data_IF_715255310631
#
_entry.id   IF_715255310631
#
_cell.length_a   1.000
_cell.length_b   1.000
_cell.length_c   1.000
_cell.angle_alpha   90.00
_cell.angle_beta   90.00
_cell.angle_gamma   90.00
#
_symmetry.space_group_name_H-M   'P 1'
#
loop_
_entity.id
_entity.type
_entity.pdbx_description
1 polymer ?
#
# COMPACT_ATOMS: atom_id res chain seq x y z
N UNK A 1 -12.94 -14.57 14.60
CA UNK A 1 -11.30 -14.18 15.04
C UNK A 1 -10.86 -16.51 14.29
N UNK A 2 -10.29 -16.14 12.81
CA UNK A 2 -9.36 -17.19 12.83
C UNK A 2 -7.94 -17.07 13.49
N UNK A 3 -7.74 -18.24 14.16
CA UNK A 3 -6.69 -18.73 15.28
C UNK A 3 -6.01 -18.94 13.86
N UNK A 4 -4.71 -17.98 13.92
CA UNK A 4 -3.20 -18.55 13.58
C UNK A 4 -2.52 -18.13 11.92
N UNK A 5 -3.20 -17.17 11.60
CA UNK A 5 -2.34 -16.49 10.56
C UNK A 5 -1.49 -14.94 11.27
N UNK A 6 0.05 -15.87 11.11
CA UNK A 6 1.19 -14.74 11.60
C UNK A 6 0.78 -13.32 10.89
N UNK A 7 1.21 -12.56 11.83
CA UNK A 7 0.87 -11.06 11.28
C UNK A 7 2.32 -10.69 11.42
N UNK A 8 3.23 -10.46 10.27
CA UNK A 8 4.85 -10.74 10.17
C UNK A 8 4.97 -9.12 10.63
N UNK A 9 4.40 -7.89 10.29
CA UNK A 9 4.77 -7.10 9.58
C UNK A 9 4.14 -5.53 11.00
N UNK A 10 4.89 -4.31 11.42
CA UNK A 10 4.11 -3.84 11.99
C UNK A 10 3.47 -2.42 11.02
N UNK A 11 2.88 -1.90 12.14
CA UNK A 11 2.62 -0.62 10.96
C UNK A 11 3.38 0.11 10.65
N UNK A 12 3.74 0.90 9.70
CA UNK A 12 4.75 1.78 8.61
C UNK A 12 5.63 3.32 9.90
N UNK A 13 4.80 3.72 10.58
CA UNK A 13 5.03 4.85 11.66
C UNK A 13 4.74 4.65 13.15
N UNK A 14 5.68 4.95 13.53
CA UNK A 14 5.93 4.71 15.10
C UNK A 14 4.84 5.72 15.96
N UNK A 15 4.17 6.60 15.37
CA UNK A 15 2.97 7.22 16.22
C UNK A 15 1.43 6.63 15.51
N UNK A 16 0.36 6.35 16.97
CA UNK A 16 -0.45 5.85 16.54
C UNK A 16 -1.14 6.51 15.53
N UNK A 17 -2.72 6.02 15.05
CA UNK A 17 -3.36 6.48 13.70
C UNK A 17 -4.06 7.59 14.69
N UNK A 18 -4.72 9.30 14.14
CA UNK A 18 -4.97 9.88 14.40
C UNK A 18 -5.46 10.96 13.72
N UNK A 19 -6.24 12.03 13.98
CA UNK A 19 -6.58 13.58 13.46
C UNK A 19 -5.05 14.12 12.86
N UNK A 20 -4.16 14.17 13.60
CA UNK A 20 -3.00 14.77 13.59
C UNK A 20 -1.50 13.91 13.32
N UNK A 21 -1.87 13.02 13.33
CA UNK A 21 -1.12 11.76 12.75
C UNK A 21 -1.19 11.17 11.47
N UNK A 22 -1.32 10.29 11.49
CA UNK A 22 -2.22 9.29 9.98
C UNK A 22 -3.36 8.87 9.99
N UNK A 23 -3.47 8.33 8.84
CA UNK A 23 -4.37 7.64 8.73
C UNK A 23 -4.78 6.44 7.38
N UNK A 24 -5.48 5.67 7.80
CA UNK A 24 -5.90 4.62 6.61
C UNK A 24 -6.38 5.66 5.26
N UNK A 25 -6.11 5.97 4.12
CA UNK A 25 -6.65 6.70 3.38
C UNK A 25 -7.13 5.94 1.79
N UNK A 26 -6.66 4.75 1.89
CA UNK A 26 -7.31 3.71 0.86
C UNK A 26 -6.47 2.28 1.25
N UNK A 27 -7.84 1.58 1.03
CA UNK A 27 -7.45 0.09 0.88
C UNK A 27 -6.59 -0.50 0.02
N UNK A 28 -6.10 -2.03 0.08
CA UNK A 28 -5.62 -2.71 -1.25
C UNK A 28 -6.52 -3.29 -2.13
N UNK A 29 -6.67 -3.09 -3.42
CA UNK A 29 -7.99 -3.80 -4.25
C UNK A 29 -8.74 -3.34 -5.03
N UNK A 30 -9.67 -3.66 -4.79
CA UNK A 30 -10.85 -2.86 -5.76
C UNK A 30 -11.35 -1.85 -5.24
N UNK A 31 -11.11 -0.80 -4.82
CA UNK A 31 -11.79 0.35 -3.99
C UNK A 31 -12.31 1.51 -5.23
N UNK A 32 -12.94 1.43 -4.97
CA UNK A 32 -13.85 2.93 -5.44
C UNK A 32 -12.73 4.06 -6.63
N UNK A 33 -12.09 4.43 -6.44
CA UNK A 33 -10.64 4.91 -6.86
C UNK A 33 -9.96 4.06 -8.03
N UNK A 34 -9.79 3.38 -7.63
CA UNK A 34 -9.16 2.23 -8.68
C UNK A 34 -10.15 1.78 -9.64
N UNK A 35 -11.39 1.63 -9.42
CA UNK A 35 -12.18 1.11 -10.11
C UNK A 35 -12.43 2.51 -11.52
N UNK A 36 -12.70 3.61 -11.12
CA UNK A 36 -12.98 4.51 -11.30
C UNK A 36 -11.81 5.36 -12.72
N UNK A 37 -10.47 4.71 -11.95
CA UNK A 37 -8.99 5.09 -12.58
C UNK A 37 -8.54 3.44 -13.51
N UNK A 38 -9.03 2.50 -13.49
CA UNK A 38 -8.46 1.43 -14.00
C UNK A 38 -7.84 1.49 -15.27
N UNK A 39 -8.49 2.34 -16.33
CA UNK A 39 -8.10 2.43 -17.89
C UNK A 39 -6.76 3.51 -17.80
N UNK A 40 -6.74 3.74 -16.33
CA UNK A 40 -5.89 5.19 -16.36
C UNK A 40 -4.64 4.84 -15.50
N UNK A 41 -4.43 5.42 -14.34
CA UNK A 41 -3.41 5.68 -13.34
C UNK A 41 -2.91 3.76 -13.05
N UNK A 42 -4.04 2.81 -13.01
CA UNK A 42 -4.86 1.79 -11.99
C UNK A 42 -4.48 0.81 -13.68
N UNK A 43 -4.65 0.86 -14.75
CA UNK A 43 -4.10 0.56 -16.26
C UNK A 43 -3.41 -1.01 -15.72
N UNK A 44 -2.06 -0.69 -15.46
CA UNK A 44 -1.04 -1.66 -15.37
C UNK A 44 -0.98 -2.32 -14.09
N UNK A 45 -2.00 -1.72 -13.30
CA UNK A 45 -2.42 -2.81 -11.90
C UNK A 45 -3.62 -3.77 -11.79
N UNK A 46 -3.29 -4.06 -13.11
CA UNK A 46 -4.92 -4.63 -13.41
C UNK A 46 -6.29 -3.54 -12.43
N UNK A 47 -6.62 -2.68 -12.77
CA UNK A 47 -7.22 -2.04 -12.26
C UNK A 47 -7.37 -1.89 -10.97
N UNK A 48 -6.46 -2.13 -10.34
CA UNK A 48 -6.92 -2.28 -8.55
C UNK A 48 -5.90 -1.30 -8.20
N UNK A 49 -5.68 -1.09 -6.61
CA UNK A 49 -4.97 -0.68 -5.95
C UNK A 49 -3.85 -1.65 -4.96
N UNK A 50 -2.62 -1.41 -5.55
CA UNK A 50 -1.75 -2.96 -5.11
C UNK A 50 -1.31 -2.45 -4.34
N UNK A 51 -1.35 -1.39 -2.86
CA UNK A 51 -1.28 -1.64 -1.72
C UNK A 51 -1.72 -0.92 -0.95
N UNK A 52 -1.74 -0.13 0.62
CA UNK A 52 -2.21 0.74 1.07
C UNK A 52 -1.86 1.67 1.39
N UNK A 53 -2.88 2.70 1.39
CA UNK A 53 -2.48 4.47 1.18
C UNK A 53 -2.55 5.17 2.43
N UNK A 54 -1.53 5.80 3.29
CA UNK A 54 -1.95 6.08 4.98
C UNK A 54 -1.47 7.48 4.58
N UNK A 55 -2.80 7.89 4.91
CA UNK A 55 -2.24 9.35 4.40
C UNK A 55 -1.82 10.23 5.85
N UNK A 56 -0.41 10.85 5.56
CA UNK A 56 0.38 11.33 6.88
C UNK A 56 0.39 12.72 6.19
N UNK A 57 0.87 13.85 7.61
CA UNK A 57 1.80 15.00 7.26
C UNK A 57 2.80 14.94 6.39
N UNK A 58 3.28 15.87 5.77
CA UNK A 58 4.84 16.06 4.90
C UNK A 58 5.47 15.61 5.91
N UNK A 59 6.82 15.15 5.41
CA UNK A 59 7.79 14.78 6.46
C UNK A 59 7.69 13.55 7.54
N UNK A 60 6.44 13.15 7.86
CA UNK A 60 6.17 12.54 8.88
C UNK A 60 7.49 10.94 8.40
N UNK A 61 7.93 10.62 9.89
CA UNK A 61 9.09 9.37 9.75
C UNK A 61 7.68 8.07 9.19
N UNK A 62 8.75 7.07 8.67
CA UNK A 62 8.20 5.82 7.73
C UNK A 62 9.18 5.20 8.61
N UNK A 63 8.86 4.24 9.35
CA UNK A 63 9.91 3.15 9.72
C UNK A 63 9.59 1.89 9.32
N UNK A 64 10.93 0.64 8.91
CA UNK A 64 10.46 -0.07 8.64
C UNK A 64 9.38 -1.44 9.05
N UNK A 65 8.75 -2.33 8.12
CA UNK A 65 7.78 -2.75 8.91
C UNK A 65 8.30 -4.20 9.15
N UNK A 66 9.88 -5.03 9.32
CA UNK A 66 10.05 -5.51 9.53
C UNK A 66 11.47 -5.75 9.28
N UNK A 67 12.70 -6.45 10.24
CA UNK A 67 13.63 -6.77 9.92
C UNK A 67 13.99 -7.46 8.10
N UNK A 68 14.69 -6.18 7.56
CA UNK A 68 15.19 -7.06 6.03
C UNK A 68 16.55 -6.51 5.75
N UNK A 69 17.04 -5.89 4.25
CA UNK A 69 17.82 -5.91 3.61
C UNK A 69 17.22 -5.02 2.49
N UNK A 70 17.78 -3.59 2.56
CA UNK A 70 17.73 -2.42 1.86
C UNK A 70 17.96 -3.07 0.61
N UNK A 71 16.82 -3.26 -0.30
CA UNK A 71 16.92 -4.26 -2.11
C UNK A 71 17.52 -3.20 -3.52
N UNK A 72 16.20 -1.64 -3.15
CA UNK A 72 16.20 -0.95 -4.30
C UNK A 72 16.28 0.30 -3.60
N UNK A 73 16.98 1.31 -3.59
CA UNK A 73 16.59 3.12 -3.66
C UNK A 73 16.21 3.22 -4.92
N UNK A 74 14.78 4.05 -5.19
CA UNK A 74 14.69 5.10 -6.44
C UNK A 74 14.26 3.89 -7.50
N UNK A 75 14.29 2.83 -7.65
CA UNK A 75 13.66 2.06 -8.58
C UNK A 75 12.12 2.34 -9.25
N UNK A 76 12.13 3.68 -10.21
CA UNK A 76 11.16 4.04 -10.28
C UNK A 76 10.08 2.45 -11.70
N UNK A 77 11.03 1.83 -12.23
CA UNK A 77 10.14 0.67 -12.74
C UNK A 77 9.27 0.21 -11.54
N UNK A 78 9.33 -0.14 -10.72
CA UNK A 78 8.64 -0.43 -9.64
C UNK A 78 7.00 0.64 -9.36
N UNK A 79 7.04 1.82 -10.00
CA UNK A 79 6.44 2.82 -9.86
C UNK A 79 6.33 3.74 -8.26
N UNK A 80 5.50 4.25 -7.69
CA UNK A 80 5.20 5.30 -6.58
C UNK A 80 6.15 6.36 -6.83
N UNK A 81 6.43 6.85 -7.92
CA UNK A 81 6.63 8.48 -8.01
C UNK A 81 6.73 9.21 -6.75
N UNK A 82 7.42 10.35 -6.33
CA UNK A 82 8.79 10.94 -6.95
C UNK A 82 10.27 9.73 -6.21
N UNK A 83 9.88 9.06 -5.06
CA UNK A 83 11.00 8.51 -4.57
C UNK A 83 10.30 7.17 -4.12
N UNK A 84 11.10 5.95 -4.05
CA UNK A 84 11.14 4.94 -3.19
C UNK A 84 11.76 4.14 -2.60
N UNK A 85 11.53 3.20 -2.00
CA UNK A 85 12.51 2.29 -1.48
C UNK A 85 11.81 0.65 -1.11
N UNK A 86 12.66 -0.16 -1.80
CA UNK A 86 12.71 -1.20 -1.34
C UNK A 86 13.13 -2.56 -0.57
N UNK A 87 12.52 -3.20 0.64
CA UNK A 87 13.19 -3.78 1.18
C UNK A 87 13.08 -4.84 1.17
N UNK A 88 13.68 -6.34 1.22
CA UNK A 88 13.51 -7.86 1.33
C UNK A 88 13.66 -8.60 2.81
N UNK A 89 12.50 -8.97 2.83
CA UNK A 89 12.50 -9.78 4.35
C UNK A 89 12.50 -11.19 4.09
N UNK A 90 13.67 -11.77 3.59
CA UNK A 90 13.73 -13.08 3.18
C UNK A 90 13.65 -14.15 3.96
N UNK A 91 13.21 -14.09 5.02
CA UNK A 91 13.05 -14.89 6.08
C UNK A 91 11.52 -15.03 6.25
N UNK A 92 10.39 -14.00 5.88
CA UNK A 92 9.70 -13.69 5.61
C UNK A 92 8.81 -14.31 4.37
N UNK A 93 9.64 -14.31 3.50
CA UNK A 93 9.30 -14.91 1.68
C UNK A 93 8.71 -13.55 1.04
N UNK A 94 9.02 -11.89 1.65
CA UNK A 94 8.02 -11.13 1.64
C UNK A 94 9.02 -9.96 1.06
N UNK A 95 8.89 -8.71 0.48
CA UNK A 95 9.63 -7.65 -0.26
C UNK A 95 8.53 -6.77 0.67
N UNK A 96 8.85 -5.69 0.66
CA UNK A 96 7.63 -4.29 1.26
C UNK A 96 8.41 -3.17 -0.20
N UNK A 97 7.59 -2.43 -0.31
CA UNK A 97 7.75 -1.34 -1.40
C UNK A 97 7.18 0.06 -0.56
N UNK A 98 8.01 1.09 -0.12
CA UNK A 98 7.52 2.35 0.77
C UNK A 98 7.25 3.22 -0.59
N UNK A 99 6.94 4.08 -0.95
CA UNK A 99 6.22 4.98 -1.77
C UNK A 99 6.07 6.15 -1.75
N UNK A 100 6.04 7.02 -2.67
CA UNK A 100 5.54 8.64 -2.52
C UNK A 100 6.58 9.59 -1.53
N UNK A 101 7.75 8.87 -1.22
CA UNK A 101 9.14 9.86 -0.25
C UNK A 101 9.41 10.66 -0.27
N UNK A 102 9.41 11.76 0.77
CA UNK A 102 9.98 13.33 0.11
C UNK A 102 10.62 13.40 -0.39
N UNK A 103 11.71 12.73 -0.04
CA UNK A 103 13.15 12.88 -0.24
C UNK A 103 13.79 11.37 -0.92
N UNK A 104 14.90 11.28 -1.77
CA UNK A 104 15.65 9.91 -1.64
C UNK A 104 15.88 9.46 -0.51
N UNK A 105 15.53 8.23 -0.16
CA UNK A 105 16.37 7.86 1.52
C UNK A 105 17.94 7.54 0.88
N UNK A 106 18.31 7.90 2.11
CA UNK A 106 20.11 7.65 2.37
C UNK A 106 20.46 6.12 2.93
N UNK A 107 20.01 5.67 2.32
CA UNK A 107 20.31 4.34 2.52
C UNK A 107 20.73 3.68 1.20
N UNK A 108 21.27 2.25 1.39
CA UNK A 108 22.06 1.66 0.40
C UNK A 108 21.89 0.44 -0.26
N UNK A 109 21.69 -0.01 -1.10
CA UNK A 109 21.48 -1.67 -1.76
C UNK A 109 21.99 -2.58 -0.74
N UNK A 110 21.85 -3.40 -0.28
CA UNK A 110 22.58 -4.42 0.98
C UNK A 110 22.83 -3.61 2.19
N UNK A 111 22.41 -2.69 2.47
CA UNK A 111 21.87 -2.05 3.73
C UNK A 111 20.99 -2.82 4.82
N UNK A 112 21.65 -3.91 6.33
CA UNK A 112 20.34 -4.44 6.93
C UNK A 112 19.63 -3.22 7.42
N UNK A 113 18.36 -3.19 7.94
CA UNK A 113 17.08 -2.48 8.75
C UNK A 113 16.89 -3.90 9.44
N UNK A 114 16.04 -2.64 10.70
CA UNK A 114 15.37 -3.05 11.68
C UNK A 114 13.81 -2.65 11.57
N UNK A 115 13.46 -3.82 12.09
CA UNK A 115 11.76 -3.45 12.31
C UNK A 115 11.74 -2.21 12.91
N UNK A 116 10.79 -1.44 13.07
CA UNK A 116 10.33 0.13 13.98
C UNK A 116 12.04 0.96 13.34
N UNK A 117 12.82 0.65 12.39
CA UNK A 117 13.96 1.85 12.15
C UNK A 117 13.26 2.79 11.18
N UNK A 118 13.40 3.89 11.30
CA UNK A 118 13.55 5.08 10.48
C UNK A 118 14.28 5.02 9.41
N UNK A 119 13.68 4.90 8.33
CA UNK A 119 13.68 4.64 6.51
C UNK A 119 13.31 5.58 5.73
N UNK A 120 12.46 6.77 6.28
CA UNK A 120 12.41 6.90 5.30
C UNK A 120 11.31 8.11 5.77
N UNK A 121 10.90 9.47 4.39
CA UNK A 121 10.33 10.29 5.26
C UNK A 121 8.62 10.59 4.16
N UNK A 122 7.54 10.92 4.88
CA UNK A 122 6.30 10.72 3.71
C UNK A 122 6.03 11.58 2.84
N UNK A 123 6.01 11.87 1.86
CA UNK A 123 6.13 13.32 0.82
C UNK A 123 4.52 12.56 -0.16
N UNK A 124 4.31 12.90 -1.34
CA UNK A 124 3.88 12.66 -1.86
C UNK A 124 3.88 12.65 -3.50
N UNK A 125 2.55 11.88 -4.29
CA UNK A 125 2.92 11.58 -5.35
C UNK A 125 2.93 12.65 -6.86
N UNK A 126 3.41 13.98 -6.62
CA UNK A 126 3.08 14.96 -7.17
C UNK A 126 4.39 15.54 -7.34
N UNK A 127 4.77 16.93 -6.22
CA UNK A 127 5.85 17.21 -6.18
C UNK A 127 6.04 17.63 -4.34
N UNK A 128 6.31 16.61 -3.49
CA UNK A 128 6.88 16.52 -2.74
C UNK A 128 5.93 17.36 -1.21
N UNK A 129 4.30 17.37 -1.56
CA UNK A 129 3.77 17.51 -0.35
C UNK A 129 2.91 19.10 -0.63
N UNK A 130 2.83 19.12 -1.85
CA UNK A 130 1.96 20.42 -2.21
C UNK A 130 0.85 19.50 -2.50
N UNK A 131 0.17 18.91 -2.33
CA UNK A 131 -0.55 17.86 -3.10
C UNK A 131 -1.67 16.67 -1.85
N UNK A 132 -1.72 15.91 -1.41
CA UNK A 132 -2.35 14.81 -0.38
C UNK A 132 -0.59 13.75 -0.04
N UNK A 133 -0.24 14.34 0.78
CA UNK A 133 1.26 13.53 1.59
C UNK A 133 0.30 12.44 2.05
N UNK A 134 0.91 11.15 1.59
CA UNK A 134 0.85 10.09 1.94
C UNK A 134 1.44 8.74 2.10
N UNK A 135 1.77 7.83 2.80
CA UNK A 135 2.71 6.64 2.05
C UNK A 135 2.32 5.88 1.15
N UNK A 136 2.38 5.58 0.10
CA UNK A 136 2.06 4.02 -0.51
C UNK A 136 2.69 2.59 0.52
N UNK A 137 1.84 2.04 0.73
CA UNK A 137 2.84 0.73 1.30
C UNK A 137 2.58 -0.52 0.40
N UNK A 138 3.07 -1.40 -0.29
CA UNK A 138 3.04 -2.51 -1.14
C UNK A 138 3.70 -3.73 -0.11
N UNK A 139 2.76 -4.88 0.02
CA UNK A 139 4.09 -6.32 0.14
C UNK A 139 3.59 -6.88 -1.12
N UNK A 140 4.87 -7.12 -1.09
CA UNK A 140 5.32 -8.53 -2.54
C UNK A 140 6.17 -9.64 -2.19
N UNK A 141 5.97 -10.70 -3.12
CA UNK A 141 6.66 -12.06 -3.26
C UNK A 141 8.38 -11.67 -2.68
N UNK A 142 9.18 -12.31 -2.25
CA UNK A 142 10.11 -12.26 -2.27
C UNK A 142 10.82 -13.79 -2.89
N UNK A 143 12.15 -13.78 -4.10
CA UNK A 143 12.97 -12.95 -4.84
C UNK A 143 12.37 -11.77 -5.74
N UNK A 144 11.10 -12.40 -6.04
CA UNK A 144 10.33 -12.04 -7.65
C UNK A 144 9.95 -10.77 -7.44
N UNK A 145 9.09 -9.88 -6.44
CA UNK A 145 9.15 -9.16 -6.10
C UNK A 145 7.76 -8.78 -7.10
N UNK A 146 6.89 -9.78 -8.05
CA UNK A 146 6.13 -9.49 -8.97
C UNK A 146 4.48 -9.59 -8.78
N UNK A 147 4.07 -10.63 -7.42
CA UNK A 147 2.92 -10.44 -7.12
C UNK A 147 3.00 -9.22 -5.99
N UNK A 148 1.79 -8.95 -6.02
CA UNK A 148 1.23 -8.01 -5.07
C UNK A 148 -0.02 -8.62 -3.87
N UNK A 149 0.14 -8.30 -2.58
CA UNK A 149 -0.54 -9.02 -1.53
C UNK A 149 -0.95 -7.86 -0.64
N UNK A 150 -2.21 -8.33 -0.34
CA UNK A 150 -2.98 -7.31 0.61
C UNK A 150 -2.06 -7.17 1.70
N UNK A 151 -1.76 -6.32 2.11
CA UNK A 151 -1.24 -5.75 3.55
C UNK A 151 -1.72 -5.72 4.89
N UNK A 152 -2.90 -5.57 4.47
CA UNK A 152 -3.81 -5.46 5.98
C UNK A 152 -3.83 -6.85 6.66
N UNK A 153 -3.95 -8.01 5.86
CA UNK A 153 -4.25 -9.48 6.49
C UNK A 153 -2.55 -9.63 7.17
N UNK A 154 -1.79 -9.09 7.00
CA UNK A 154 -0.20 -9.24 6.99
C UNK A 154 0.37 -7.96 8.17
N UNK A 155 -0.23 -7.38 8.23
CA UNK A 155 0.19 -6.41 9.21
C UNK A 155 -1.03 -6.58 10.67
N UNK A 156 0.11 -6.29 11.78
CA UNK A 156 -0.43 -6.27 13.16
C UNK A 156 -1.00 -4.95 13.44
N UNK A 157 -2.36 -4.98 13.28
CA UNK A 157 -3.33 -3.79 13.29
C UNK A 157 -4.18 -3.99 13.60
N UNK A 158 -5.41 -3.10 14.40
CA UNK A 158 -6.87 -3.38 14.43
C UNK A 158 -7.55 -2.61 13.27
N UNK A 159 -7.43 -2.98 12.21
CA UNK A 159 -8.11 -2.33 10.81
C UNK A 159 -8.92 -2.18 10.40
N UNK A 160 -9.91 -2.52 11.84
CA UNK A 160 -11.39 -2.48 11.70
C UNK A 160 -11.65 -0.80 12.28
N UNK A 161 -10.63 -0.55 13.64
CA UNK A 161 -10.97 1.30 13.92
C UNK A 161 -9.53 1.90 12.61
N UNK A 162 -9.53 1.71 12.24
CA UNK A 162 -8.25 2.06 11.38
C UNK A 162 -9.01 2.57 10.60
N UNK A 163 -9.94 1.43 9.41
CA UNK A 163 -10.99 1.48 8.34
C UNK A 163 -12.01 2.94 8.87
N UNK A 164 -12.16 2.79 9.71
CA UNK A 164 -13.67 3.83 10.30
C UNK A 164 -12.91 5.24 10.62
N UNK A 165 -11.36 5.35 10.33
CA UNK A 165 -10.73 6.87 11.00
C UNK A 165 -10.38 7.45 9.68
N UNK A 166 -11.37 8.58 9.14
CA UNK A 166 -10.16 9.38 7.90
C UNK A 166 -10.50 8.75 6.75
N UNK A 167 -11.55 8.07 6.49
CA UNK A 167 -11.36 7.39 4.64
C UNK A 167 -11.77 8.54 3.81
N UNK A 168 -10.39 9.00 3.07
CA UNK A 168 -10.63 9.27 1.73
C UNK A 168 -11.24 8.30 0.72
N UNK A 169 -12.32 9.37 0.07
CA UNK A 169 -13.39 9.10 -1.18
C UNK A 169 -13.33 7.20 -1.59
N UNK A 170 -12.26 6.41 -0.62
CA UNK A 170 -12.07 5.15 -1.46
C UNK A 170 -11.77 4.39 -0.53
N UNK A 171 -12.07 4.36 0.85
CA UNK A 171 -11.98 3.47 1.60
C UNK A 171 -12.04 2.10 1.80
N UNK A 172 -13.31 2.10 1.09
CA UNK A 172 -14.12 0.52 1.04
C UNK A 172 -14.06 -0.39 -0.47
N UNK A 173 -13.43 -1.77 0.33
CA UNK A 173 -13.60 -2.44 -1.46
C UNK A 173 -15.10 -3.21 -1.75
N UNK A 174 -14.89 -3.30 -2.69
CA UNK A 174 -15.73 -4.20 -3.50
C UNK A 174 -15.43 -5.43 -3.78
N UNK A 175 -16.39 -6.54 -3.84
CA UNK A 175 -15.90 -7.61 -4.91
C UNK A 175 -16.31 -7.63 -5.81
N UNK A 176 -14.89 -8.39 -6.35
CA UNK A 176 -14.35 -8.77 -7.84
C UNK A 176 -15.87 -9.32 -8.80
N UNK A 177 -16.41 -10.19 -8.33
CA UNK A 177 -17.79 -11.03 -8.82
C UNK A 177 -18.23 -10.24 -9.06
N UNK A 178 -18.79 -9.54 -7.76
CA UNK A 178 -20.09 -8.67 -7.59
C UNK A 178 -20.03 -7.17 -7.22
N UNK A 179 -19.83 -6.36 -7.60
CA UNK A 179 -19.23 -4.85 -7.34
C UNK A 179 -20.28 -3.85 -6.58
N UNK A 180 -21.62 -4.38 -6.20
CA UNK A 180 -22.86 -4.02 -5.48
C UNK A 180 -22.48 -4.77 -3.98
N UNK A 181 -21.50 -5.83 -3.84
CA UNK A 181 -21.17 -6.11 -2.67
C UNK A 181 -20.22 -5.64 -1.80
N UNK A 182 -20.66 -5.37 -0.41
CA UNK A 182 -19.10 -4.96 0.10
C UNK A 182 -18.43 -6.14 0.45
N UNK A 183 -17.00 -6.17 0.59
CA UNK A 183 -16.11 -6.98 0.98
C UNK A 183 -15.44 -6.55 1.74
N UNK A 184 -15.05 -7.89 2.68
CA UNK A 184 -14.28 -8.11 3.75
C UNK A 184 -12.90 -7.12 3.38
N UNK A 185 -12.06 -6.60 4.66
CA UNK A 185 -10.91 -5.54 3.83
C UNK A 185 -9.34 -6.66 3.65
N UNK A 186 -9.89 -8.27 3.60
CA UNK A 186 -8.72 -8.98 3.48
C UNK A 186 -9.00 -10.01 2.27
N UNK A 187 -10.33 -9.32 1.87
CA UNK A 187 -10.17 -10.70 0.38
C UNK A 187 -9.95 -10.47 -0.47
N UNK A 188 -9.04 -9.42 -1.05
CA UNK A 188 -9.15 -8.98 -2.08
C UNK A 188 -7.44 -10.18 -2.89
N UNK A 189 -7.93 -10.75 -4.17
CA UNK A 189 -6.54 -11.53 -4.77
C UNK A 189 -5.55 -10.83 -4.84
N UNK A 190 -4.15 -11.55 -4.52
CA UNK A 190 -3.22 -11.25 -5.30
C UNK A 190 -3.25 -10.38 -6.68
N UNK A 191 -2.50 -9.69 -6.93
CA UNK A 191 -2.43 -9.55 -8.41
C UNK A 191 -0.72 -8.81 -8.94
N UNK A 192 -0.56 -8.77 -9.92
CA UNK A 192 0.81 -8.70 -10.54
C UNK A 192 0.33 -7.51 -11.66
N UNK A 193 1.50 -6.75 -12.01
CA UNK A 193 1.80 -5.86 -12.81
C UNK A 193 1.59 -6.30 -14.34
N UNK A 194 0.74 -5.54 -15.20
CA UNK A 194 0.61 -5.54 -16.74
C UNK A 194 -0.51 -6.78 -16.64
N UNK A 195 -0.92 -7.76 -15.79
CA UNK A 195 -2.35 -8.28 -15.82
C UNK A 195 -3.44 -7.79 -16.27
N UNK A 196 -4.51 -8.43 -16.22
CA UNK A 196 -5.82 -8.34 -16.94
C UNK A 196 -6.38 -7.41 -16.20
N UNK A 197 -7.08 -6.33 -16.45
CA UNK A 197 -8.10 -6.04 -15.58
C UNK A 197 -8.99 -6.47 -15.00
N UNK A 198 -8.97 -6.72 -13.86
CA UNK A 198 -10.02 -7.49 -13.35
C UNK A 198 -10.88 -7.20 -12.67
N UNK A 199 -11.13 -5.54 -12.52
CA UNK A 199 -12.42 -4.52 -12.35
C UNK A 199 -13.13 -4.10 -13.55
N UNK A 200 -13.23 -5.27 -14.35
CA UNK A 200 -13.74 -4.44 -15.76
C UNK A 200 -15.20 -5.14 -16.11
N UNK A 201 -15.78 -4.32 -14.86
CA UNK A 201 -17.37 -5.06 -14.94
C UNK A 201 -18.44 -4.51 -16.52
N UNK A 202 -19.20 -5.59 -16.71
CA UNK A 202 -20.08 -5.30 -17.86
C UNK A 202 -21.14 -4.84 -17.62
N UNK A 203 -21.56 -4.25 -16.35
CA UNK A 203 -22.13 -4.01 -15.72
C UNK A 203 -21.32 -2.47 -14.82
N UNK A 204 -21.28 -1.37 -15.44
CA UNK A 204 -20.19 -0.53 -14.43
C UNK A 204 -20.82 -0.02 -13.18
N UNK A 205 -19.84 -0.09 -12.28
CA UNK A 205 -20.07 -0.24 -10.46
C UNK A 205 -19.26 0.94 -10.16
N UNK A 206 -19.33 1.84 -9.24
CA UNK A 206 -20.80 2.82 -9.21
C UNK A 206 -21.27 3.27 -10.06
N UNK A 207 -22.55 3.26 -10.20
CA UNK A 207 -23.55 4.26 -11.44
C UNK A 207 -23.09 5.22 -11.00
N UNK A 208 -22.66 6.08 -12.56
CA UNK A 208 -22.45 7.63 -12.45
C UNK A 208 -24.00 8.09 -12.29
N UNK A 209 -23.82 9.30 -11.37
CA UNK A 209 -24.76 9.86 -11.07
C UNK A 209 -24.88 10.92 -12.28
#
# INVERSE_FOLDING_TARGET
>A
QEAGKERPFILPFAEPPGPDTWLLGQTYGNTVGAYFNRNTTYRYSQGIHFGIDLSAPCGTEIVAIADGVVALVDAMAYGSAPHNLIIDHPQLEYASLYGHLLEKPNLQPGQEVKQGEVIALSGDPSETCFGRPHLHLEVRDYPGRAWKYNPLPLTDADWDNLALVGSFQSGFERDLDDPRKWQHLDDQPPAVTGGVIINDFANPWPRQR
#
